data_IF_912854291310
#
_entry.id   IF_912854291310
#
_cell.length_a   1.000
_cell.length_b   1.000
_cell.length_c   1.000
_cell.angle_alpha   90.00
_cell.angle_beta   90.00
_cell.angle_gamma   90.00
#
_symmetry.space_group_name_H-M   'P 1'
#
loop_
_entity.id
_entity.type
_entity.pdbx_description
1 polymer ?
#
# COMPACT_ATOMS: atom_id res chain seq x y z
N UNK A 1 25.79 -5.63 1.86
CA UNK A 1 24.90 -6.50 1.61
C UNK A 1 23.38 -6.17 2.42
N UNK A 2 23.51 -5.59 3.45
CA UNK A 2 22.40 -5.15 4.68
C UNK A 2 21.57 -4.19 4.16
N UNK A 3 21.74 -3.16 3.49
CA UNK A 3 21.10 -2.04 2.47
C UNK A 3 20.53 -2.20 1.45
N UNK A 4 20.72 -3.38 1.03
CA UNK A 4 19.49 -3.98 -0.17
C UNK A 4 18.46 -4.80 0.31
N UNK A 5 18.48 -5.04 1.20
CA UNK A 5 17.42 -6.13 2.25
C UNK A 5 16.61 -5.13 3.31
N UNK A 6 17.12 -4.62 3.55
CA UNK A 6 16.59 -3.24 4.26
C UNK A 6 15.53 -2.50 3.63
N UNK A 7 16.25 -1.93 2.43
CA UNK A 7 15.65 -1.23 1.27
C UNK A 7 14.64 -2.21 0.73
N UNK A 8 14.57 -3.71 0.34
CA UNK A 8 13.60 -4.84 0.31
C UNK A 8 12.70 -4.59 1.36
N UNK A 9 12.88 -4.45 2.67
CA UNK A 9 12.09 -4.87 3.31
C UNK A 9 11.19 -3.20 3.87
N UNK A 10 11.24 -2.42 3.60
CA UNK A 10 10.49 -1.19 3.47
C UNK A 10 9.69 -1.15 2.20
N UNK A 11 10.47 -1.95 1.10
CA UNK A 11 9.54 -1.32 -0.14
C UNK A 11 8.24 -3.34 0.19
N UNK A 12 8.27 -3.93 0.63
CA UNK A 12 8.03 -5.01 1.01
C UNK A 12 6.35 -4.64 2.31
N UNK A 13 7.43 -4.03 3.24
CA UNK A 13 6.34 -3.99 4.59
C UNK A 13 4.96 -3.27 3.86
N UNK A 14 4.94 -2.82 3.05
CA UNK A 14 3.39 -2.11 2.40
C UNK A 14 3.60 -0.75 3.40
N UNK A 15 3.19 0.38 2.70
CA UNK A 15 2.92 1.76 3.19
C UNK A 15 1.56 1.69 4.63
N UNK A 16 2.26 2.39 5.37
CA UNK A 16 1.57 2.77 6.58
C UNK A 16 0.47 4.30 6.46
N UNK A 17 -0.69 3.70 6.39
CA UNK A 17 -1.27 5.60 6.23
C UNK A 17 -2.16 5.45 7.69
N UNK A 18 -1.50 6.52 7.95
CA UNK A 18 -2.33 7.11 9.61
C UNK A 18 -3.13 7.94 9.28
N UNK A 19 -4.48 8.07 9.60
CA UNK A 19 -5.40 8.70 10.05
C UNK A 19 -5.50 9.36 11.24
N UNK A 20 -5.43 11.23 11.64
CA UNK A 20 -5.14 11.90 12.97
C UNK A 20 -6.95 12.47 12.34
N UNK A 21 -7.86 11.99 12.94
CA UNK A 21 -9.37 12.50 13.32
C UNK A 21 -8.67 13.97 14.07
N UNK A 22 -8.89 15.21 14.25
CA UNK A 22 -8.46 16.39 14.60
C UNK A 22 -10.50 16.69 15.19
N UNK A 23 -10.39 15.96 16.76
CA UNK A 23 -11.52 16.12 17.36
C UNK A 23 -11.50 16.96 18.18
N UNK A 24 -10.76 17.70 18.89
CA UNK A 24 -10.19 18.19 20.05
C UNK A 24 -8.80 19.81 20.73
N UNK A 25 -8.71 20.22 19.44
CA UNK A 25 -7.61 21.08 18.93
C UNK A 25 -8.17 22.48 19.90
N UNK A 26 -9.27 22.53 20.83
CA UNK A 26 -9.80 23.48 21.73
C UNK A 26 -9.98 23.20 23.17
N UNK A 27 -10.07 21.89 23.43
CA UNK A 27 -10.50 21.18 25.11
C UNK A 27 -9.10 20.75 25.75
N UNK A 28 -8.73 20.73 26.98
CA UNK A 28 -8.04 19.87 27.32
C UNK A 28 -8.27 18.31 27.57
N UNK A 29 -7.56 17.57 28.24
CA UNK A 29 -8.04 15.91 28.55
C UNK A 29 -8.62 16.68 29.94
N UNK A 30 -8.49 17.40 30.65
CA UNK A 30 -9.66 17.52 31.91
C UNK A 30 -11.09 18.38 31.35
N UNK A 31 -10.97 18.79 30.63
CA UNK A 31 -12.66 19.40 29.64
C UNK A 31 -13.07 17.86 28.89
N UNK A 32 -12.22 17.31 28.51
CA UNK A 32 -13.12 15.84 27.33
C UNK A 32 -12.11 14.90 27.13
N UNK A 33 -12.60 13.84 27.29
CA UNK A 33 -11.38 12.72 27.40
C UNK A 33 -12.26 11.95 25.65
N UNK A 34 -11.53 11.52 24.49
CA UNK A 34 -11.63 10.74 23.75
C UNK A 34 -11.46 9.32 23.64
N UNK A 35 -12.44 8.35 23.60
CA UNK A 35 -12.10 6.91 23.20
C UNK A 35 -12.71 6.02 22.29
N UNK A 36 -12.40 5.24 21.77
CA UNK A 36 -13.14 4.05 20.86
C UNK A 36 -14.43 3.53 21.18
N UNK A 37 -15.46 3.65 21.05
CA UNK A 37 -16.71 3.28 21.19
C UNK A 37 -16.45 2.00 20.86
N UNK A 38 -16.34 0.71 21.33
CA UNK A 38 -16.43 -0.41 21.06
C UNK A 38 -15.07 -1.48 20.70
N UNK A 39 -13.54 -0.13 21.11
CA UNK A 39 -12.45 -0.94 20.71
C UNK A 39 -12.08 -1.29 19.13
N UNK A 40 -11.44 -2.15 19.58
CA UNK A 40 -11.31 -2.83 17.97
C UNK A 40 -12.44 -2.70 17.00
N UNK A 41 -13.65 -2.81 17.50
CA UNK A 41 -14.63 -2.33 16.93
C UNK A 41 -15.19 -1.49 16.10
N UNK A 42 -14.68 -0.54 16.82
CA UNK A 42 -15.07 1.08 16.29
C UNK A 42 -14.73 1.74 15.09
N UNK A 43 -13.76 1.12 14.27
CA UNK A 43 -14.03 1.32 13.32
C UNK A 43 -14.76 0.01 12.17
N UNK A 44 -15.72 0.31 11.19
CA UNK A 44 -16.29 -0.63 10.50
C UNK A 44 -16.32 -0.25 8.94
N UNK A 45 -16.14 -1.26 7.87
CA UNK A 45 -16.33 -1.18 6.93
C UNK A 45 -14.84 -1.42 5.98
N UNK A 46 -13.77 -1.30 7.12
CA UNK A 46 -12.30 -1.62 6.29
C UNK A 46 -12.35 -2.60 5.45
N UNK A 47 -12.83 -3.80 6.02
CA UNK A 47 -13.21 -4.89 4.86
C UNK A 47 -13.56 -4.40 3.36
N UNK A 48 -14.79 -4.12 3.79
CA UNK A 48 -15.16 -3.52 2.24
C UNK A 48 -14.37 -2.65 1.04
N UNK A 49 -13.22 -2.13 1.68
CA UNK A 49 -12.26 -1.29 0.96
C UNK A 49 -11.40 -1.98 0.09
N UNK A 50 -11.94 -2.00 -1.34
CA UNK A 50 -11.28 -2.64 -2.28
C UNK A 50 -10.22 -1.07 -2.91
N UNK A 51 -8.92 -1.63 -3.04
CA UNK A 51 -8.12 -0.09 -3.52
C UNK A 51 -7.83 -1.02 -4.79
N UNK A 52 -7.73 -0.18 -5.70
CA UNK A 52 -7.03 -0.74 -6.98
C UNK A 52 -5.70 -1.48 -6.76
N UNK A 53 -4.99 -0.82 -6.36
CA UNK A 53 -3.32 -0.87 -5.72
C UNK A 53 -3.40 -1.11 -4.86
N UNK A 54 -3.94 -1.85 -4.20
CA UNK A 54 -3.75 -1.50 -2.67
C UNK A 54 -4.33 -2.36 -1.75
N UNK A 55 -4.15 -3.54 -0.73
CA UNK A 55 -4.69 -4.10 0.10
C UNK A 55 -4.79 -3.58 1.16
N UNK A 56 -5.36 -3.63 2.26
CA UNK A 56 -5.58 -3.23 3.65
C UNK A 56 -5.47 -4.56 4.21
N UNK A 57 -4.05 -4.64 5.08
CA UNK A 57 -3.72 -5.73 5.74
C UNK A 57 -4.33 -5.79 7.03
N UNK A 58 -3.81 -4.86 7.98
CA UNK A 58 -4.37 -4.53 9.07
C UNK A 58 -4.56 -3.03 9.17
N UNK A 59 -5.25 -2.83 10.27
CA UNK A 59 -5.51 -1.23 10.93
C UNK A 59 -5.08 -0.99 12.52
N UNK A 60 -4.63 -0.36 13.12
CA UNK A 60 -4.74 0.01 14.81
C UNK A 60 -5.22 1.55 14.95
N UNK A 61 -5.78 0.87 16.12
CA UNK A 61 -6.64 2.26 17.08
C UNK A 61 -5.93 2.55 17.89
N UNK A 62 -5.58 3.86 18.11
CA UNK A 62 -4.36 4.53 19.14
C UNK A 62 -5.39 5.43 19.76
N UNK A 63 -5.04 5.40 20.53
CA UNK A 63 -5.36 6.75 22.20
C UNK A 63 -4.28 6.79 22.32
N UNK A 64 -4.24 8.08 22.17
CA UNK A 64 -2.73 9.15 23.32
C UNK A 64 -3.22 10.35 23.55
N UNK A 65 -2.86 10.58 24.61
CA UNK A 65 -2.71 11.84 25.24
C UNK A 65 -1.15 12.69 24.44
N UNK A 66 -1.15 14.03 23.74
CA UNK A 66 -0.65 14.62 23.60
C UNK A 66 -0.41 15.66 24.44
N UNK A 67 0.88 16.71 24.98
CA UNK A 67 1.34 17.02 25.84
C UNK A 67 1.62 18.47 25.42
N UNK A 68 1.08 19.63 25.36
CA UNK A 68 2.23 20.96 24.66
C UNK A 68 1.93 21.38 25.20
N UNK A 69 2.35 22.83 25.10
CA UNK A 69 3.30 24.14 26.18
C UNK A 69 1.34 25.07 26.65
N UNK A 70 0.35 24.35 26.08
CA UNK A 70 -0.86 25.26 26.65
C UNK A 70 -1.68 24.32 27.30
N UNK A 71 -1.01 22.90 27.49
CA UNK A 71 -1.73 21.54 28.39
C UNK A 71 -1.89 20.32 27.44
N UNK A 72 -2.73 19.21 27.60
CA UNK A 72 -2.93 18.28 27.64
C UNK A 72 -3.72 18.34 26.68
N UNK A 73 -3.85 17.30 25.48
CA UNK A 73 -4.76 17.02 24.26
C UNK A 73 -5.10 15.62 24.31
N UNK A 74 -6.17 15.37 24.62
CA UNK A 74 -6.51 13.72 23.84
C UNK A 74 -6.85 13.68 22.31
N UNK A 75 -6.36 12.32 21.90
CA UNK A 75 -5.74 12.60 20.32
C UNK A 75 -5.67 10.58 20.17
N UNK A 76 -6.92 10.73 19.05
CA UNK A 76 -7.26 9.71 18.45
C UNK A 76 -6.41 9.43 17.45
N UNK A 77 -5.60 7.96 16.83
CA UNK A 77 -5.13 7.89 15.62
C UNK A 77 -5.46 6.35 15.03
N UNK A 78 -5.98 6.50 13.63
CA UNK A 78 -6.26 5.19 13.19
C UNK A 78 -5.03 4.92 12.00
N UNK A 79 -4.25 3.82 12.00
CA UNK A 79 -3.31 3.62 11.48
C UNK A 79 -3.60 2.11 10.35
N UNK A 80 -3.26 2.16 9.39
CA UNK A 80 -3.74 1.31 8.57
C UNK A 80 -2.50 0.81 7.38
N UNK A 81 -2.40 -0.54 7.55
CA UNK A 81 -1.33 -1.32 6.57
C UNK A 81 -1.90 -1.65 5.60
N UNK A 82 -0.83 -0.87 4.58
CA UNK A 82 -1.68 -0.94 3.20
C UNK A 82 -0.40 -2.27 2.19
N UNK A 83 -0.31 -3.42 1.94
CA UNK A 83 0.16 -3.82 0.79
C UNK A 83 -0.29 -3.72 -0.73
N UNK A 84 1.08 -3.45 -1.29
CA UNK A 84 0.81 -3.53 -2.32
C UNK A 84 0.54 -4.40 -3.42
N UNK A 85 -0.82 -4.63 -4.42
CA UNK A 85 -1.46 -5.56 -4.94
C UNK A 85 -0.31 -5.96 -6.09
N UNK A 86 -0.03 -6.04 -6.64
CA UNK A 86 1.07 -6.09 -7.86
C UNK A 86 0.20 -7.08 -9.14
N UNK A 87 -1.13 -8.46 -8.32
CA UNK A 87 -1.64 -8.96 -9.41
C UNK A 87 -1.76 -8.63 -10.66
N UNK A 88 -2.45 -7.00 -11.21
CA UNK A 88 -3.40 -6.68 -12.21
C UNK A 88 -2.21 -5.98 -13.18
N UNK A 89 -1.16 -5.47 -12.70
CA UNK A 89 0.41 -4.93 -13.11
C UNK A 89 0.59 -5.96 -13.86
N UNK A 90 1.13 -7.31 -12.81
CA UNK A 90 1.98 -8.38 -13.59
C UNK A 90 1.17 -8.66 -14.88
N UNK A 91 -0.12 -9.36 -14.84
CA UNK A 91 -1.24 -9.89 -15.89
C UNK A 91 -1.20 -8.66 -17.13
N UNK A 92 -1.28 -7.40 -17.03
CA UNK A 92 -1.12 -6.20 -17.68
C UNK A 92 -0.12 -5.72 -18.77
N UNK A 93 1.10 -5.95 -17.35
CA UNK A 93 2.13 -5.31 -18.20
C UNK A 93 3.62 -6.49 -18.48
N UNK A 94 3.55 -7.54 -17.60
CA UNK A 94 4.29 -8.41 -17.97
C UNK A 94 3.79 -9.47 -18.53
N UNK A 95 2.94 -10.30 -18.99
CA UNK A 95 2.35 -11.03 -19.64
C UNK A 95 2.57 -10.49 -21.32
N UNK A 96 2.50 -8.99 -21.79
CA UNK A 96 2.82 -8.81 -23.18
C UNK A 96 4.04 -8.55 -23.25
N UNK A 97 4.73 -8.16 -22.35
CA UNK A 97 6.54 -7.95 -22.08
C UNK A 97 6.87 -9.27 -22.61
N UNK A 98 6.75 -10.43 -21.83
CA UNK A 98 7.14 -12.08 -22.09
C UNK A 98 6.71 -12.19 -23.07
N UNK A 99 5.49 -12.28 -23.65
CA UNK A 99 5.20 -13.18 -24.74
C UNK A 99 6.46 -12.08 -25.96
N UNK A 100 6.10 -11.06 -26.25
CA UNK A 100 7.10 -10.23 -27.23
C UNK A 100 8.35 -10.65 -26.95
N UNK A 101 8.98 -10.81 -25.98
CA UNK A 101 10.52 -11.56 -25.59
C UNK A 101 10.29 -12.78 -26.51
N UNK A 102 9.61 -13.60 -25.87
CA UNK A 102 9.58 -15.02 -26.51
C UNK A 102 9.23 -14.82 -27.91
N UNK A 103 8.29 -14.30 -28.50
CA UNK A 103 8.18 -13.91 -30.46
C UNK A 103 9.42 -13.78 -30.74
N UNK A 104 10.29 -12.80 -30.01
CA UNK A 104 11.42 -12.19 -30.48
C UNK A 104 12.68 -13.52 -30.74
N UNK A 105 12.91 -14.18 -29.91
CA UNK A 105 13.76 -15.09 -29.55
C UNK A 105 12.91 -16.81 -30.95
N UNK A 106 11.60 -17.03 -30.85
CA UNK A 106 11.59 -17.40 -31.97
C UNK A 106 12.00 -17.41 -33.32
N UNK A 107 12.28 -16.11 -33.58
CA UNK A 107 12.27 -15.51 -34.70
C UNK A 107 13.55 -15.90 -35.49
N UNK A 108 14.86 -16.48 -34.17
CA UNK A 108 16.21 -17.12 -34.42
C UNK A 108 15.79 -18.53 -34.82
N UNK A 109 14.89 -19.50 -34.34
CA UNK A 109 14.27 -20.71 -34.91
C UNK A 109 13.70 -21.29 -35.90
N UNK A 110 13.17 -20.02 -36.69
CA UNK A 110 12.97 -19.76 -38.11
C UNK A 110 14.25 -20.08 -38.82
N UNK A 111 14.35 -20.93 -40.01
CA UNK A 111 15.52 -21.29 -41.15
C UNK A 111 15.24 -20.13 -42.07
N UNK A 112 16.86 -20.30 -42.58
CA UNK A 112 17.51 -18.79 -43.02
C UNK A 112 16.69 -18.74 -44.39
N UNK A 113 15.90 -19.67 -44.82
CA UNK A 113 15.70 -19.50 -46.33
C UNK A 113 14.30 -18.49 -46.89
N UNK A 114 13.66 -18.20 -46.05
CA UNK A 114 12.86 -17.30 -46.06
C UNK A 114 13.27 -15.37 -45.96
N UNK A 115 14.10 -15.22 -46.23
CA UNK A 115 15.00 -13.73 -46.20
C UNK A 115 14.10 -12.21 -46.53
N UNK A 116 12.55 -12.83 -47.03
CA UNK A 116 12.33 -11.33 -47.38
C UNK A 116 10.85 -11.12 -46.16
N UNK A 117 10.82 -11.82 -45.25
CA UNK A 117 9.64 -11.75 -44.30
C UNK A 117 10.04 -10.93 -43.38
N UNK A 118 11.65 -10.37 -42.88
CA UNK A 118 12.29 -9.82 -41.61
C UNK A 118 12.05 -8.42 -41.53
N UNK A 119 11.72 -7.82 -42.38
CA UNK A 119 11.88 -6.25 -42.66
C UNK A 119 10.58 -5.70 -41.78
N UNK A 120 9.30 -6.04 -41.99
CA UNK A 120 8.00 -6.05 -41.57
C UNK A 120 7.14 -6.32 -39.83
N UNK A 121 7.88 -7.08 -39.30
CA UNK A 121 7.93 -7.38 -37.55
C UNK A 121 8.52 -6.59 -36.37
#
# INVERSE_FOLDING_TARGET
MSFVKETVDKLLQGYDIRLRPDFGDGYTTDDIEFYWKGGGRAVTGVTRIELPQFSIVDYKLVSRNVVFSTGAYPRLSLSFKLKRNIGYFILQTYMPSILITILSWVSFWINYDASAARVAL
#
